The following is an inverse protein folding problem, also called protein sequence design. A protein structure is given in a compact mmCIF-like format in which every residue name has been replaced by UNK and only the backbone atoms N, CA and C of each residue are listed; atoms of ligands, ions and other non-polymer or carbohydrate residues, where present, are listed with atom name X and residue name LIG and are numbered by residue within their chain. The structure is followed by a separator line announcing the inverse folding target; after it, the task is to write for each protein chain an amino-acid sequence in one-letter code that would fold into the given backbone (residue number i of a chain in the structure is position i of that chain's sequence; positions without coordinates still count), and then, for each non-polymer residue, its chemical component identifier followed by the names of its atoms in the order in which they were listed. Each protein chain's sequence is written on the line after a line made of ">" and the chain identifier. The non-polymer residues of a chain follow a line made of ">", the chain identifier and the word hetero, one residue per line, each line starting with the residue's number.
data_IF_327689176825
#
_entry.id   IF_327689176825
#
_cell.length_a   1.000
_cell.length_b   1.000
_cell.length_c   1.000
_cell.angle_alpha   90.00
_cell.angle_beta   90.00
_cell.angle_gamma   90.00
#
_symmetry.space_group_name_H-M   'P 1'
#
loop_
_entity.id
_entity.type
_entity.pdbx_description
1 polymer ?
#
# COMPACT_ATOMS: atom_id res chain seq x y z
N UNK A 1 -10.83 -18.64 -5.62
CA UNK A 1 -10.18 -17.89 -6.14
C UNK A 1 -9.93 -16.47 -5.62
N UNK A 2 -11.01 -15.78 -4.75
CA UNK A 2 -10.69 -15.07 -4.11
C UNK A 2 -9.47 -15.27 -3.20
N UNK A 3 -9.35 -16.27 -2.08
CA UNK A 3 -8.38 -16.34 -1.50
C UNK A 3 -6.64 -16.38 -2.06
N UNK A 4 -6.40 -17.01 -2.88
CA UNK A 4 -5.41 -16.22 -3.90
C UNK A 4 -5.12 -15.14 -4.54
N UNK A 5 -6.31 -14.60 -4.45
CA UNK A 5 -6.36 -12.77 -5.28
C UNK A 5 -6.03 -12.28 -3.50
N UNK A 6 -5.97 -12.24 -2.77
CA UNK A 6 -6.34 -11.79 -1.79
C UNK A 6 -4.58 -11.71 -1.09
N UNK A 7 -3.74 -13.29 -1.13
CA UNK A 7 -2.63 -13.40 -0.95
C UNK A 7 -1.79 -12.96 -2.15
N UNK A 8 -2.29 -12.92 -3.33
CA UNK A 8 -0.84 -12.33 -4.14
C UNK A 8 -1.35 -10.80 -4.08
N UNK A 9 -2.32 -9.92 -3.47
CA UNK A 9 -2.41 -9.04 -3.15
C UNK A 9 -1.42 -8.54 -1.63
N UNK A 10 -1.95 -9.42 -0.74
CA UNK A 10 -0.96 -9.30 0.33
C UNK A 10 0.59 -8.96 0.15
N UNK A 11 0.80 -10.05 -0.96
CA UNK A 11 2.59 -9.91 -1.19
C UNK A 11 3.24 -9.12 -1.87
N UNK A 12 1.67 -8.58 -3.02
CA UNK A 12 2.51 -7.52 -3.91
C UNK A 12 2.48 -6.32 -2.85
N UNK A 13 1.55 -5.64 -1.78
CA UNK A 13 1.40 -4.80 -1.26
C UNK A 13 2.28 -4.62 -0.12
N UNK A 14 3.35 -5.58 0.12
CA UNK A 14 4.55 -6.12 1.34
C UNK A 14 3.49 -6.01 3.00
N UNK A 15 2.37 -6.62 2.67
CA UNK A 15 1.04 -6.80 3.61
C UNK A 15 1.42 -8.30 4.07
N UNK A 16 1.56 -8.32 5.69
CA UNK A 16 1.40 -9.75 6.31
C UNK A 16 0.33 -10.56 5.66
N UNK A 17 0.56 -12.30 5.24
CA UNK A 17 -0.20 -12.72 5.12
C UNK A 17 -1.43 -12.98 5.65
N UNK A 18 -3.05 -13.11 5.13
CA UNK A 18 -3.84 -12.97 5.57
C UNK A 18 -3.99 -14.34 6.66
N UNK A 19 -4.43 -14.12 7.93
CA UNK A 19 -4.96 -15.31 8.81
C UNK A 19 -6.24 -16.00 8.32
N UNK A 20 -6.87 -17.47 8.39
CA UNK A 20 -7.81 -17.60 8.17
C UNK A 20 -8.55 -18.73 9.42
N UNK A 21 -9.39 -17.83 9.93
CA UNK A 21 -10.57 -18.68 10.82
C UNK A 21 -11.44 -19.45 10.38
N UNK A 22 -12.17 -20.40 10.88
CA UNK A 22 -13.15 -20.99 10.44
C UNK A 22 -14.25 -21.42 11.83
N UNK A 23 -15.30 -21.59 11.79
CA UNK A 23 -16.43 -22.00 13.21
C UNK A 23 -17.42 -23.08 12.31
N UNK A 24 -16.97 -24.21 12.88
CA UNK A 24 -18.24 -25.29 12.26
C UNK A 24 -19.70 -25.59 13.42
N UNK A 25 -20.42 -25.17 13.00
CA UNK A 25 -21.41 -25.31 13.86
C UNK A 25 -22.43 -26.07 12.98
N UNK A 26 -23.97 -26.35 13.46
CA UNK A 26 -24.95 -27.23 13.63
C UNK A 26 -24.72 -28.47 13.69
N UNK A 27 -25.73 -29.14 13.49
CA UNK A 27 -26.10 -30.70 13.48
C UNK A 27 -24.92 -31.78 12.07
N UNK A 28 -24.58 -32.74 12.57
CA UNK A 28 -23.90 -33.62 11.57
C UNK A 28 -24.42 -33.63 10.33
N UNK A 29 -25.39 -33.97 9.82
CA UNK A 29 -26.55 -34.30 8.75
C UNK A 29 -26.20 -32.44 8.18
N UNK A 30 -26.47 -31.05 8.63
CA UNK A 30 -26.22 -29.81 8.27
C UNK A 30 -25.66 -28.77 8.95
N UNK A 31 -24.33 -29.27 8.64
CA UNK A 31 -23.11 -28.63 9.12
C UNK A 31 -23.58 -27.09 8.86
N UNK A 32 -23.12 -26.00 9.57
CA UNK A 32 -22.91 -24.66 8.98
C UNK A 32 -21.34 -24.45 9.13
N UNK A 33 -21.14 -23.36 8.47
CA UNK A 33 -19.20 -22.55 8.56
C UNK A 33 -19.87 -21.25 8.41
N UNK A 34 -19.23 -20.68 9.43
CA UNK A 34 -18.65 -19.25 9.33
C UNK A 34 -16.71 -19.00 8.87
N UNK A 35 -16.38 -18.35 8.23
CA UNK A 35 -15.09 -17.73 8.16
C UNK A 35 -14.84 -16.64 8.43
N UNK A 36 -14.01 -16.22 9.28
CA UNK A 36 -13.23 -14.88 9.69
C UNK A 36 -11.78 -14.50 9.19
N UNK A 37 -11.52 -13.75 9.10
CA UNK A 37 -10.14 -13.51 7.80
C UNK A 37 -9.94 -12.16 8.63
N UNK A 38 -8.18 -12.51 9.49
CA UNK A 38 -7.43 -11.27 9.88
C UNK A 38 -6.62 -10.75 8.60
N UNK A 39 -6.72 -9.46 8.17
CA UNK A 39 -5.87 -8.58 7.37
C UNK A 39 -6.00 -7.23 7.62
N UNK A 40 -4.17 -7.32 7.66
CA UNK A 40 -3.75 -5.74 7.77
C UNK A 40 -4.58 -4.97 8.89
N UNK A 41 -4.40 -5.88 10.07
CA UNK A 41 -5.00 -5.73 11.60
C UNK A 41 -6.54 -5.50 11.92
N UNK A 42 -7.58 -5.52 10.33
CA UNK A 42 -8.94 -5.23 10.58
C UNK A 42 -9.28 -7.04 10.50
N UNK A 43 -10.59 -6.93 10.91
CA UNK A 43 -11.01 -8.54 10.80
C UNK A 43 -12.29 -8.68 10.13
N UNK A 44 -12.20 -9.26 8.89
CA UNK A 44 -13.56 -9.59 7.91
C UNK A 44 -14.14 -10.74 8.47
N UNK A 45 -15.26 -10.85 9.16
CA UNK A 45 -16.24 -12.02 8.57
C UNK A 45 -17.57 -12.38 8.03
N UNK A 46 -17.87 -13.35 7.40
CA UNK A 46 -18.87 -13.77 6.57
C UNK A 46 -20.19 -13.12 7.62
N UNK A 47 -20.87 -12.67 7.07
CA UNK A 47 -21.69 -11.99 7.85
C UNK A 47 -23.62 -13.26 8.04
N UNK A 48 -23.22 -14.36 6.86
CA UNK A 48 -23.72 -15.22 7.00
C UNK A 48 -23.49 -16.79 6.86
N UNK A 49 -24.00 -17.73 7.57
CA UNK A 49 -23.69 -19.42 7.91
C UNK A 49 -23.75 -19.63 6.05
N UNK A 50 -22.38 -20.29 5.68
CA UNK A 50 -22.51 -21.34 4.38
C UNK A 50 -22.59 -22.42 5.03
N UNK A 51 -22.87 -23.43 3.94
CA UNK A 51 -23.17 -24.93 3.92
C UNK A 51 -21.88 -25.70 3.96
N UNK A 52 -21.25 -24.67 3.62
CA UNK A 52 -19.50 -25.59 3.28
C UNK A 52 -18.02 -24.65 3.58
N UNK A 53 -17.19 -24.88 4.23
CA UNK A 53 -15.85 -24.00 4.77
C UNK A 53 -15.25 -23.27 3.50
N UNK A 54 -15.38 -23.79 2.06
CA UNK A 54 -14.97 -23.32 1.07
C UNK A 54 -15.50 -22.15 0.98
N UNK A 55 -17.16 -22.30 0.93
CA UNK A 55 -18.14 -20.92 0.74
C UNK A 55 -17.40 -20.12 1.38
N UNK A 56 -17.42 -20.31 2.84
CA UNK A 56 -17.51 -19.13 4.25
C UNK A 56 -16.05 -18.43 3.27
N UNK A 57 -14.76 -19.81 4.06
CA UNK A 57 -13.64 -18.62 3.31
C UNK A 57 -13.91 -17.74 1.62
N UNK A 58 -14.67 -17.89 0.75
CA UNK A 58 -14.85 -17.53 -0.20
C UNK A 58 -15.27 -16.22 -0.15
N UNK A 59 -16.03 -16.00 0.52
CA UNK A 59 -17.28 -15.12 1.08
C UNK A 59 -16.62 -14.04 1.54
N UNK A 60 -16.16 -14.79 2.95
CA UNK A 60 -15.24 -13.16 4.02
C UNK A 60 -13.81 -13.12 3.28
N UNK A 61 -13.30 -13.66 1.96
CA UNK A 61 -11.91 -13.34 1.17
C UNK A 61 -12.84 -12.13 0.12
N UNK A 62 -13.62 -12.21 -0.07
CA UNK A 62 -14.32 -10.86 -0.60
C UNK A 62 -14.54 -10.01 -0.62
N UNK A 63 -14.66 -9.74 1.00
CA UNK A 63 -15.00 -8.60 1.69
C UNK A 63 -13.97 -7.49 1.74
N UNK A 64 -12.33 -7.94 2.50
CA UNK A 64 -11.09 -7.44 2.25
C UNK A 64 -10.64 -6.98 0.86
N UNK A 65 -11.19 -7.79 0.13
CA UNK A 65 -10.67 -7.72 -1.70
C UNK A 65 -11.46 -6.55 -2.04
N UNK A 66 -12.76 -6.59 -1.97
CA UNK A 66 -13.64 -5.43 -2.34
C UNK A 66 -13.56 -3.90 -1.68
N UNK A 67 -13.03 -4.05 -0.29
CA UNK A 67 -13.03 -2.79 0.40
C UNK A 67 -11.67 -2.05 0.18
N UNK A 68 -10.35 -3.12 -0.23
CA UNK A 68 -9.53 -2.42 -0.96
C UNK A 68 -9.55 -2.18 -2.00
N UNK A 69 -10.28 -2.54 -3.33
CA UNK A 69 -10.65 -1.95 -4.48
C UNK A 69 -11.29 -1.00 -4.53
N UNK A 70 -12.35 -0.82 -3.98
CA UNK A 70 -13.33 0.62 -3.59
C UNK A 70 -13.07 1.69 -2.47
N UNK A 71 -12.14 1.22 -1.86
CA UNK A 71 -11.21 2.48 -1.14
C UNK A 71 -10.35 3.49 -2.11
N UNK A 72 -11.30 4.11 -3.11
CA UNK A 72 -10.79 4.76 -4.25
C UNK A 72 -9.93 6.11 -3.42
N UNK A 73 -9.64 6.95 -4.20
CA UNK A 73 -8.45 7.91 -4.29
C UNK A 73 -8.39 8.53 -2.89
N UNK A 74 -9.16 8.92 -2.29
CA UNK A 74 -9.28 9.61 -0.94
C UNK A 74 -8.33 8.52 -0.22
N UNK A 75 -6.78 9.06 -0.05
CA UNK A 75 -5.83 7.94 0.49
C UNK A 75 -5.65 6.64 0.38
N UNK A 76 -6.06 6.20 -1.15
CA UNK A 76 -5.53 4.86 -0.86
C UNK A 76 -4.85 4.27 -1.03
N UNK A 77 -5.00 2.61 -1.13
CA UNK A 77 -3.95 1.92 -0.83
C UNK A 77 -2.55 2.07 -1.63
N UNK A 78 -3.13 2.91 -2.81
CA UNK A 78 -1.92 2.97 -3.93
C UNK A 78 -1.03 3.90 -3.37
N UNK A 79 -1.43 4.93 -3.26
CA UNK A 79 -1.02 6.12 -1.60
C UNK A 79 0.15 5.37 -0.77
N UNK A 80 -1.09 3.97 0.09
CA UNK A 80 -0.06 3.37 1.22
C UNK A 80 1.17 2.35 0.59
N UNK A 81 0.96 1.71 -0.47
CA UNK A 81 1.35 0.58 -1.20
C UNK A 81 2.81 1.57 -1.65
N UNK A 82 2.52 2.35 -2.31
CA UNK A 82 3.88 3.30 -2.61
C UNK A 82 4.35 4.07 -1.50
N UNK A 83 3.69 4.36 -0.61
CA UNK A 83 4.12 4.62 0.61
C UNK A 83 5.29 3.77 1.04
N UNK A 84 5.23 2.49 1.15
CA UNK A 84 5.98 1.36 1.30
C UNK A 84 7.11 0.56 0.69
N UNK A 85 6.71 0.40 -0.92
CA UNK A 85 7.19 -0.26 -2.29
C UNK A 85 8.82 0.80 -2.56
N UNK A 86 8.64 2.12 -2.28
CA UNK A 86 9.50 3.20 -2.40
C UNK A 86 9.87 2.88 -4.06
N UNK A 87 8.83 3.39 -4.51
CA UNK A 87 8.49 3.32 -6.31
C UNK A 87 8.40 4.77 -6.86
N UNK A 88 8.35 6.00 -5.76
CA UNK A 88 8.22 6.99 -6.05
C UNK A 88 9.46 7.41 -6.97
N UNK A 89 10.67 7.21 -6.87
CA UNK A 89 12.13 7.52 -7.81
C UNK A 89 11.75 6.73 -9.10
N UNK A 90 10.78 6.13 -9.31
CA UNK A 90 10.48 5.39 -10.78
C UNK A 90 9.78 5.83 -11.32
N UNK A 91 8.40 6.09 -10.29
CA UNK A 91 7.38 7.49 -10.76
C UNK A 91 7.56 8.07 -11.22
N UNK A 92 8.48 9.34 -10.85
CA UNK A 92 8.91 10.16 -11.09
C UNK A 92 9.80 10.38 -12.32
N UNK A 93 10.85 9.12 -12.33
CA UNK A 93 11.69 9.27 -13.71
C UNK A 93 10.51 8.24 -14.71
N UNK A 94 9.84 8.24 -14.62
CA UNK A 94 8.45 7.56 -15.97
C UNK A 94 7.97 8.21 -15.94
N UNK A 95 7.43 9.73 -15.31
CA UNK A 95 7.21 10.90 -15.94
C UNK A 95 7.71 11.55 -16.56
N UNK A 96 9.25 11.96 -15.96
CA UNK A 96 10.28 12.44 -16.60
C UNK A 96 10.38 11.99 -18.12
N UNK A 97 10.54 10.61 -18.80
CA UNK A 97 10.67 9.98 -19.86
C UNK A 97 9.43 10.28 -20.84
N UNK A 98 8.21 10.35 -19.98
CA UNK A 98 7.35 10.43 -20.96
C UNK A 98 6.92 11.65 -21.50
N UNK A 99 7.49 13.17 -20.37
CA UNK A 99 7.55 13.97 -20.80
C UNK A 99 8.69 14.52 -21.87
N UNK A 100 9.41 13.65 -22.24
CA UNK A 100 10.51 13.60 -22.66
C UNK A 100 11.40 14.50 -21.41
N UNK A 101 11.45 15.11 -20.94
CA UNK A 101 12.75 15.28 -19.92
C UNK A 101 13.68 14.66 -19.66
N UNK A 102 15.25 15.38 -19.14
CA UNK A 102 16.29 14.40 -18.34
C UNK A 102 15.70 14.11 -17.14
N UNK A 103 16.77 12.43 -17.07
CA UNK A 103 16.23 11.60 -15.73
C UNK A 103 16.66 12.62 -14.60
N UNK A 104 15.37 12.17 -13.20
CA UNK A 104 15.36 13.52 -12.16
C UNK A 104 16.89 13.42 -11.42
N UNK A 105 17.46 14.91 -10.74
CA UNK A 105 18.19 14.81 -10.07
C UNK A 105 17.85 14.18 -9.03
N UNK A 106 18.72 14.12 -7.88
CA UNK A 106 18.52 13.66 -6.38
C UNK A 106 19.35 14.35 -5.94
N UNK A 107 19.96 14.95 -4.89
CA UNK A 107 20.31 16.42 -4.04
C UNK A 107 19.73 16.03 -2.77
N UNK A 108 20.54 16.28 -2.07
CA UNK A 108 20.92 15.39 -0.53
C UNK A 108 21.44 16.83 0.68
N UNK A 109 20.74 17.43 1.33
CA UNK A 109 21.19 18.11 2.15
C UNK A 109 21.05 17.26 3.67
N UNK A 110 22.19 17.11 4.80
CA UNK A 110 22.33 16.70 5.65
C UNK A 110 22.54 18.55 6.68
N UNK A 111 21.46 18.50 7.60
CA UNK A 111 21.29 19.37 8.73
C UNK A 111 21.10 18.98 9.87
N UNK A 112 21.29 19.72 11.18
CA UNK A 112 21.07 19.22 12.29
C UNK A 112 22.15 18.60 12.83
N UNK A 113 22.15 18.23 14.51
CA UNK A 113 23.21 17.71 15.38
C UNK A 113 23.40 16.69 14.71
N UNK A 114 24.62 16.38 15.56
CA UNK A 114 25.27 14.99 15.30
C UNK A 114 24.70 13.61 15.53
N UNK A 115 24.06 14.24 16.46
CA UNK A 115 23.04 13.03 17.56
C UNK A 115 21.66 12.68 16.42
N UNK A 116 21.04 14.26 15.97
CA UNK A 116 19.82 14.34 15.62
C UNK A 116 20.00 14.83 14.14
N UNK A 117 20.37 14.22 13.15
CA UNK A 117 20.39 14.31 11.30
C UNK A 117 19.43 14.51 11.12
N UNK A 118 18.96 15.98 10.09
CA UNK A 118 17.94 15.79 9.59
C UNK A 118 18.35 15.88 8.37
N UNK A 119 17.80 14.73 6.94
CA UNK A 119 17.75 14.93 5.94
C UNK A 119 16.92 15.83 5.19
N UNK A 120 17.31 16.51 3.98
CA UNK A 120 16.52 17.07 3.10
C UNK A 120 16.71 16.70 1.85
N UNK A 121 15.87 15.86 1.15
CA UNK A 121 15.94 16.14 -0.13
C UNK A 121 15.58 17.07 -1.14
N UNK A 122 15.81 17.20 -2.58
CA UNK A 122 15.64 17.82 -2.81
C UNK A 122 15.64 17.06 -4.85
N UNK A 123 14.53 17.42 -5.09
CA UNK A 123 14.92 16.55 -6.58
C UNK A 123 14.61 17.39 -7.93
N UNK A 124 15.17 17.84 -8.71
CA UNK A 124 15.83 18.54 -9.62
C UNK A 124 14.80 17.54 -10.71
N UNK A 125 13.92 18.37 -11.69
CA UNK A 125 12.99 17.70 -12.78
C UNK A 125 12.59 18.59 -13.23
N UNK A 126 13.23 18.91 -14.56
CA UNK A 126 12.85 19.57 -15.90
C UNK A 126 13.20 20.89 -15.32
N UNK A 127 14.13 21.07 -14.77
CA UNK A 127 14.62 22.41 -14.52
C UNK A 127 13.79 22.88 -13.16
N UNK A 128 12.74 22.30 -12.71
CA UNK A 128 11.99 22.98 -11.26
C UNK A 128 13.02 21.74 -10.35
N UNK A 129 13.36 22.44 -9.29
CA UNK A 129 13.70 21.80 -7.94
C UNK A 129 12.25 22.01 -7.21
N UNK A 130 12.08 20.84 -6.59
CA UNK A 130 11.34 19.68 -6.07
C UNK A 130 12.02 19.87 -4.12
N UNK A 131 11.31 20.48 -3.09
CA UNK A 131 12.18 20.15 -1.87
C UNK A 131 11.18 19.35 -1.09
N UNK A 132 11.63 18.73 -0.91
CA UNK A 132 10.73 17.49 -0.02
C UNK A 132 10.73 18.19 1.37
N UNK A 133 9.57 17.54 2.31
CA UNK A 133 9.60 17.72 4.09
C UNK A 133 11.52 17.09 4.93
N UNK A 134 11.65 17.88 5.78
CA UNK A 134 12.60 17.63 6.23
C UNK A 134 12.28 16.03 6.95
N UNK A 135 13.64 15.19 6.95
CA UNK A 135 13.16 13.92 7.58
C UNK A 135 14.01 13.27 8.25
N UNK A 136 14.21 12.40 9.80
CA UNK A 136 15.15 12.11 10.57
C UNK A 136 15.81 10.95 10.04
N UNK A 137 15.74 10.36 8.57
CA UNK A 137 16.20 9.36 7.66
C UNK A 137 16.11 9.95 6.07
N UNK A 138 17.42 9.81 5.53
CA UNK A 138 17.63 9.61 3.92
C UNK A 138 16.26 9.27 3.47
N UNK A 139 15.96 8.27 3.18
CA UNK A 139 14.91 7.12 2.60
C UNK A 139 13.79 8.34 2.90
N UNK A 140 13.18 8.67 3.88
CA UNK A 140 11.85 9.15 4.15
C UNK A 140 12.22 10.54 3.38
N UNK A 141 13.09 11.38 3.25
CA UNK A 141 13.19 12.38 2.53
C UNK A 141 13.30 12.68 1.26
N UNK A 142 13.75 11.62 0.95
CA UNK A 142 14.10 11.41 -0.76
C UNK A 142 12.58 11.02 -1.12
N UNK A 143 11.82 10.15 -0.72
CA UNK A 143 10.06 9.61 -0.55
C UNK A 143 9.46 11.06 -0.64
N UNK A 144 9.50 12.54 0.76
CA UNK A 144 9.02 13.34 0.47
C UNK A 144 9.39 14.22 -0.27
N UNK A 145 10.73 14.47 -0.82
CA UNK A 145 10.87 14.93 -2.45
C UNK A 145 10.92 14.17 -3.66
N UNK A 146 10.03 13.19 -3.39
CA UNK A 146 9.64 12.56 -4.89
C UNK A 146 8.17 13.06 -4.85
N UNK A 147 7.84 12.71 -3.68
CA UNK A 147 5.72 12.86 -3.38
C UNK A 147 5.81 14.51 -4.00
N UNK A 148 6.92 15.27 -3.28
CA UNK A 148 6.30 17.10 -4.04
C UNK A 148 6.19 16.82 -5.40
N UNK A 149 7.65 16.58 -5.70
CA UNK A 149 7.49 16.98 -7.39
C UNK A 149 6.20 15.65 -8.04
N UNK A 150 5.95 14.67 -7.37
CA UNK A 150 5.01 14.12 -7.96
C UNK A 150 3.70 14.66 -7.92
N UNK A 151 3.13 15.38 -6.78
CA UNK A 151 2.01 16.34 -6.52
C UNK A 151 1.98 17.30 -7.45
N UNK A 152 2.97 18.31 -7.65
CA UNK A 152 3.00 19.22 -8.41
C UNK A 152 2.99 18.94 -10.03
N UNK A 153 3.47 17.40 -10.40
CA UNK A 153 3.24 17.62 -12.01
C UNK A 153 2.07 16.95 -12.50
N UNK A 154 0.79 16.68 -11.30
CA UNK A 154 -0.24 16.29 -11.30
C UNK A 154 -1.13 17.13 -11.41
N UNK A 155 -0.85 18.39 -11.06
CA UNK A 155 -1.95 19.74 -11.34
C UNK A 155 -1.85 20.07 -12.88
#
# INVERSE_FOLDING_TARGET
>A
MYKNQLQELAQRSCFNLPSYMSIREGPNHAPRFKATIKFNGEIFETPHYCSTLRQAEHSAAEVPLNSLSHRGPSHSLATKILDETGVYKNLVQEIAQRVGAPLPHYITYRSGLGHLPIFIRIVELTGITFTGEPAKNKKQAEKNAAMAAWSALKR
#
